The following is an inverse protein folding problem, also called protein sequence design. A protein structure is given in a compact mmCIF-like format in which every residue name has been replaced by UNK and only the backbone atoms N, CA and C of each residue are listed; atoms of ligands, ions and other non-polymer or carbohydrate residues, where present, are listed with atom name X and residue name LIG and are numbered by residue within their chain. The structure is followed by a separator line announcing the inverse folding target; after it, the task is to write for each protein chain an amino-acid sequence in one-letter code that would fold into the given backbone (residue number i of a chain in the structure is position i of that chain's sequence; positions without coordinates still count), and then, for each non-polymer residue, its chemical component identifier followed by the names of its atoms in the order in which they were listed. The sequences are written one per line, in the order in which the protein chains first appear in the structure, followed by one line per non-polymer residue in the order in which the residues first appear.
data_IF_241331924651
#
_entry.id   IF_241331924651
#
_cell.length_a   1.000
_cell.length_b   1.000
_cell.length_c   1.000
_cell.angle_alpha   90.00
_cell.angle_beta   90.00
_cell.angle_gamma   90.00
#
_symmetry.space_group_name_H-M   'P 1'
#
loop_
_entity.id
_entity.type
_entity.pdbx_description
1 polymer ?
#
# COMPACT_ATOMS: atom_id res chain seq x y z
N UNK A 1 -7.33 -0.22 23.24
CA UNK A 1 -7.42 0.33 21.94
C UNK A 1 -7.94 -0.59 20.58
N UNK A 2 -8.75 -0.93 20.37
CA UNK A 2 -9.36 -1.55 19.20
C UNK A 2 -8.42 -1.42 17.95
N UNK A 3 -7.66 -1.65 17.48
CA UNK A 3 -6.58 -1.14 16.17
C UNK A 3 -8.17 -1.65 15.32
N UNK A 4 -8.69 -0.42 14.33
CA UNK A 4 -9.59 -0.91 13.19
C UNK A 4 -8.93 -1.24 12.44
N UNK A 5 -8.52 -2.89 11.65
CA UNK A 5 -8.10 -3.29 10.58
C UNK A 5 -9.16 -3.22 9.63
N UNK A 6 -8.88 -2.91 8.61
CA UNK A 6 -10.39 -3.43 7.53
C UNK A 6 -9.07 -4.28 6.09
N UNK A 7 -9.21 -5.30 5.60
CA UNK A 7 -8.78 -5.58 4.33
C UNK A 7 -9.88 -5.60 3.36
N UNK A 8 -9.59 -5.10 2.37
CA UNK A 8 -10.27 -5.12 0.99
C UNK A 8 -11.03 -6.69 0.47
N UNK A 9 -11.50 -6.51 0.49
CA UNK A 9 -12.43 -7.96 -0.59
C UNK A 9 -12.26 -7.97 -2.10
N UNK A 10 -11.83 -6.84 -2.73
CA UNK A 10 -10.98 -6.97 -3.96
C UNK A 10 -9.72 -6.00 -3.81
N UNK A 11 -9.27 -6.95 -5.08
CA UNK A 11 -8.04 -6.21 -5.63
C UNK A 11 -8.24 -4.78 -6.23
N UNK A 12 -7.67 -3.38 -5.95
CA UNK A 12 -8.08 -2.30 -6.44
C UNK A 12 -6.69 -1.77 -7.13
N UNK A 13 -6.94 -1.15 -8.24
CA UNK A 13 -6.11 -0.29 -9.33
C UNK A 13 -5.75 0.95 -8.04
N UNK A 14 -4.46 1.19 -8.25
CA UNK A 14 -3.93 2.53 -7.46
C UNK A 14 -3.10 3.34 -8.23
N UNK A 15 -3.04 4.38 -7.91
CA UNK A 15 -1.86 5.75 -8.32
C UNK A 15 -0.47 5.90 -7.71
N UNK A 16 0.64 5.20 -7.79
CA UNK A 16 1.61 5.61 -7.22
C UNK A 16 2.28 6.59 -7.81
N UNK A 17 2.91 7.57 -6.63
CA UNK A 17 3.52 8.61 -7.53
C UNK A 17 5.16 8.15 -7.32
N UNK A 18 5.48 8.27 -8.44
CA UNK A 18 7.03 7.77 -8.92
C UNK A 18 8.04 8.83 -9.47
N UNK A 19 9.09 8.85 -9.39
CA UNK A 19 10.22 10.02 -10.25
C UNK A 19 10.10 10.53 -11.41
N UNK A 20 9.43 8.94 -12.30
CA UNK A 20 8.74 9.50 -13.69
C UNK A 20 7.14 9.90 -13.35
N UNK A 21 6.42 10.40 -12.62
CA UNK A 21 5.45 10.37 -12.84
C UNK A 21 4.43 9.26 -12.30
N UNK A 22 3.20 9.49 -12.05
CA UNK A 22 2.13 8.36 -11.94
C UNK A 22 2.13 7.67 -12.07
N UNK A 23 2.42 6.00 -11.78
CA UNK A 23 2.04 4.73 -12.24
C UNK A 23 0.80 3.63 -11.26
N UNK A 24 0.40 3.06 -12.35
CA UNK A 24 -0.91 2.03 -12.24
C UNK A 24 -0.08 0.68 -11.56
N UNK A 25 -0.93 0.51 -10.22
CA UNK A 25 -0.51 -0.74 -9.59
C UNK A 25 -1.99 -1.41 -9.36
N UNK A 26 -1.60 -2.42 -9.21
CA UNK A 26 -2.61 -3.67 -9.03
C UNK A 26 -2.14 -4.33 -7.63
N UNK A 27 -3.14 -3.38 -6.55
CA UNK A 27 -2.69 -4.39 -5.19
C UNK A 27 -4.01 -4.45 -4.39
N UNK A 28 -3.54 -4.34 -2.68
CA UNK A 28 -4.60 -4.43 -2.16
C UNK A 28 -4.78 -3.18 -1.07
N UNK A 29 -5.92 -3.12 -0.69
CA UNK A 29 -6.24 -1.71 0.26
C UNK A 29 -6.14 -2.39 1.56
N UNK A 30 -5.77 -1.92 2.08
CA UNK A 30 -5.71 -2.07 3.71
C UNK A 30 -5.91 -0.73 4.82
N UNK A 31 -6.97 -0.52 5.50
CA UNK A 31 -6.98 0.14 6.92
C UNK A 31 -6.83 0.10 8.00
N UNK A 32 -5.71 0.91 8.68
CA UNK A 32 -5.57 0.59 9.61
C UNK A 32 -5.62 1.83 10.46
N UNK A 33 -6.33 1.74 11.62
CA UNK A 33 -6.72 3.11 12.67
C UNK A 33 -7.02 4.43 11.32
N UNK A 34 -7.78 4.04 10.63
CA UNK A 34 -8.19 5.17 9.81
C UNK A 34 -7.02 5.60 8.67
N UNK A 35 -6.04 5.30 8.78
CA UNK A 35 -5.47 5.50 7.20
C UNK A 35 -5.56 4.28 6.22
N UNK A 36 -5.65 4.73 4.98
CA UNK A 36 -5.80 4.16 3.88
C UNK A 36 -4.41 3.56 3.70
N UNK A 37 -3.87 2.50 3.42
CA UNK A 37 -2.48 1.94 2.67
C UNK A 37 -3.35 1.00 1.09
N UNK A 38 -2.23 1.34 0.15
CA UNK A 38 -2.16 0.32 -0.80
C UNK A 38 -1.00 -0.43 -0.78
N UNK A 39 -1.20 -1.91 -0.47
CA UNK A 39 0.31 -2.93 -0.51
C UNK A 39 0.13 -3.55 -1.87
N UNK A 40 1.06 -3.89 -2.65
CA UNK A 40 1.27 -4.72 -3.19
C UNK A 40 3.08 -5.15 -3.99
N UNK A 41 3.34 -6.55 -4.09
CA UNK A 41 4.53 -6.74 -4.17
C UNK A 41 5.26 -6.33 -5.80
N UNK A 42 6.12 -5.71 -5.79
CA UNK A 42 6.75 -5.61 -6.65
C UNK A 42 8.69 -6.54 -6.40
N UNK A 43 8.97 -6.54 -8.18
CA UNK A 43 10.84 -6.97 -7.41
C UNK A 43 10.58 -7.87 -8.97
N UNK A 44 12.13 -8.63 -8.97
CA UNK A 44 12.48 -9.58 -9.61
C UNK A 44 13.07 -10.50 -8.64
N UNK A 45 13.21 -11.58 -9.66
CA UNK A 45 13.91 -12.69 -9.32
C UNK A 45 14.98 -13.27 -8.32
N UNK A 46 15.88 -12.00 -8.14
CA UNK A 46 16.91 -11.71 -7.32
C UNK A 46 16.12 -10.57 -6.19
N UNK A 47 15.35 -9.96 -5.99
CA UNK A 47 14.55 -9.17 -5.24
C UNK A 47 13.61 -8.39 -5.30
N UNK A 48 12.95 -9.00 -4.22
CA UNK A 48 11.60 -8.78 -4.30
C UNK A 48 11.06 -7.75 -2.94
N UNK A 49 10.48 -6.38 -3.19
CA UNK A 49 9.81 -5.83 -2.07
C UNK A 49 7.98 -6.36 -1.97
N UNK A 50 7.91 -5.58 -0.96
CA UNK A 50 6.24 -5.50 -0.43
C UNK A 50 6.28 -3.90 -0.67
N UNK A 51 5.22 -2.98 -1.14
CA UNK A 51 5.22 -1.95 -1.02
C UNK A 51 4.44 -1.19 -0.20
N UNK A 52 4.42 -0.71 1.03
CA UNK A 52 3.01 -0.46 1.26
C UNK A 52 2.98 1.42 0.98
N UNK A 53 2.15 1.79 0.58
CA UNK A 53 2.28 3.10 -0.13
C UNK A 53 0.81 4.40 0.78
N UNK A 54 0.32 5.28 0.87
CA UNK A 54 -0.41 5.60 1.42
C UNK A 54 -1.51 5.96 -0.22
N UNK A 55 -2.54 5.65 0.21
CA UNK A 55 -3.52 5.67 -0.87
C UNK A 55 -3.83 6.36 -1.71
N UNK A 56 -3.66 7.93 -1.18
CA UNK A 56 -4.41 8.95 -1.95
C UNK A 56 -3.51 9.87 -2.52
N UNK A 57 -2.47 9.73 -1.85
CA UNK A 57 -1.05 10.57 -2.69
C UNK A 57 -0.09 9.34 -3.70
N UNK A 58 -0.23 8.20 -3.09
CA UNK A 58 0.63 7.49 -3.43
C UNK A 58 2.20 6.85 -2.55
N UNK A 59 2.40 8.03 -1.82
CA UNK A 59 3.64 8.21 -1.09
C UNK A 59 4.09 6.84 -0.93
N UNK A 60 4.79 6.24 -1.10
CA UNK A 60 5.94 5.20 0.02
C UNK A 60 6.02 5.83 1.30
N UNK A 61 5.67 4.45 1.86
CA UNK A 61 5.94 4.65 3.27
C UNK A 61 6.59 3.56 3.89
N UNK A 62 6.66 2.57 3.29
CA UNK A 62 7.45 1.55 3.22
C UNK A 62 7.85 0.83 2.43
N UNK A 63 8.70 -0.36 2.36
CA UNK A 63 9.21 -1.47 1.37
C UNK A 63 9.89 -2.23 2.50
N UNK A 64 9.24 -3.41 2.23
CA UNK A 64 9.36 -4.38 3.04
C UNK A 64 10.30 -5.32 1.68
N UNK A 65 11.02 -6.00 2.23
CA UNK A 65 11.95 -6.91 1.62
C UNK A 65 11.25 -8.26 2.40
N UNK A 66 10.86 -9.52 0.67
CA UNK A 66 10.24 -10.16 1.31
C UNK A 66 11.38 -11.70 0.56
N UNK A 67 11.04 -12.76 0.39
CA UNK A 67 11.59 -13.93 -0.16
C UNK A 67 11.10 -13.85 -1.50
N UNK A 68 11.89 -15.10 -1.92
CA UNK A 68 11.03 -14.69 -3.81
C UNK A 68 9.98 -16.03 -3.11
N UNK A 69 10.21 -16.62 -2.53
CA UNK A 69 9.21 -18.08 -1.80
C UNK A 69 8.00 -17.48 -2.10
N UNK A 70 7.75 -16.29 -0.84
CA UNK A 70 6.99 -15.29 -0.37
C UNK A 70 6.00 -14.98 -1.58
N UNK A 71 6.72 -13.96 -2.48
CA UNK A 71 6.35 -13.18 -3.63
C UNK A 71 5.81 -14.22 -4.61
N UNK A 72 6.35 -15.72 -5.08
CA UNK A 72 5.48 -16.43 -5.74
C UNK A 72 4.16 -17.11 -4.76
N UNK A 73 4.16 -16.98 -4.17
CA UNK A 73 2.68 -17.82 -3.18
C UNK A 73 1.57 -16.34 -3.15
N UNK A 74 2.62 -15.70 -2.75
CA UNK A 74 1.49 -14.13 -3.47
C UNK A 74 0.37 -14.07 -4.84
N UNK A 75 0.41 -15.04 -5.13
CA UNK A 75 -0.07 -15.19 -6.87
C UNK A 75 -1.63 -15.39 -6.44
N UNK A 76 -1.70 -15.78 -5.59
CA UNK A 76 -3.09 -15.56 -4.82
C UNK A 76 -3.49 -14.91 -3.99
N UNK A 77 -4.90 -14.28 -4.24
CA UNK A 77 -5.52 -13.12 -3.79
C UNK A 77 -5.75 -14.11 -2.06
N UNK A 78 -6.01 -15.34 -1.71
CA UNK A 78 -6.13 -15.43 -0.49
C UNK A 78 -4.83 -15.69 0.15
N UNK A 79 -3.76 -16.31 -0.79
CA UNK A 79 -2.37 -16.35 0.44
C UNK A 79 -2.28 -14.75 0.74
N UNK A 80 -2.36 -13.97 -0.28
CA UNK A 80 -1.81 -12.64 -0.07
C UNK A 80 -2.65 -11.66 1.03
N UNK A 81 -3.47 -12.15 1.30
CA UNK A 81 -4.48 -11.62 2.59
C UNK A 81 -3.63 -12.36 3.78
N UNK A 82 -3.75 -13.32 3.56
CA UNK A 82 -2.98 -14.16 4.68
C UNK A 82 -1.55 -13.75 5.27
N UNK A 83 -0.57 -13.74 4.52
CA UNK A 83 0.69 -13.21 4.37
C UNK A 83 0.52 -11.57 4.88
N UNK A 84 -0.66 -11.23 4.19
CA UNK A 84 -0.84 -9.65 5.26
C UNK A 84 -1.25 -9.34 6.29
N UNK A 85 -2.30 -10.32 6.99
CA UNK A 85 -2.64 -10.32 8.25
C UNK A 85 -1.75 -10.77 9.27
N UNK A 86 -0.52 -11.91 8.62
CA UNK A 86 0.26 -12.15 9.54
C UNK A 86 1.52 -11.73 9.54
N UNK A 87 2.00 -11.24 8.43
CA UNK A 87 3.38 -10.54 8.26
C UNK A 87 3.43 -9.06 8.35
N UNK A 88 2.17 -8.39 7.62
CA UNK A 88 2.80 -7.06 6.81
C UNK A 88 1.53 -6.09 8.25
N UNK A 89 0.83 -5.84 8.36
CA UNK A 89 -0.16 -5.74 9.19
C UNK A 89 0.46 -5.37 10.81
N UNK A 90 0.84 -6.14 11.30
CA UNK A 90 1.74 -6.83 12.70
C UNK A 90 2.67 -5.34 12.41
N UNK A 91 3.84 -5.51 11.47
CA UNK A 91 5.00 -4.67 11.48
C UNK A 91 4.34 -3.07 11.17
N UNK A 92 2.96 -2.67 10.45
CA UNK A 92 2.89 -1.29 10.41
C UNK A 92 2.23 -0.94 11.48
N UNK A 93 1.61 -1.83 12.23
CA UNK A 93 1.06 -1.34 13.37
C UNK A 93 2.16 -1.35 14.72
N UNK A 94 3.40 -2.38 14.72
CA UNK A 94 4.36 -1.76 15.44
C UNK A 94 4.93 -0.65 15.18
N UNK A 95 5.11 -0.43 14.25
CA UNK A 95 5.25 0.94 14.02
C UNK A 95 4.47 2.66 14.35
N UNK A 96 3.04 2.12 14.06
CA UNK A 96 2.34 3.21 14.81
C UNK A 96 2.45 3.11 16.62
N UNK A 97 2.53 2.20 16.98
CA UNK A 97 2.47 1.90 18.26
C UNK A 97 3.84 2.36 18.92
N UNK A 98 5.35 2.31 18.25
CA UNK A 98 6.64 2.73 18.75
C UNK A 98 6.49 4.20 18.45
N UNK A 99 5.86 4.94 17.23
CA UNK A 99 5.89 6.53 16.85
C UNK A 99 4.72 6.82 17.60
N UNK A 100 3.88 6.38 18.12
CA UNK A 100 2.45 6.91 18.59
C UNK A 100 1.96 7.41 17.41
N UNK A 101 0.14 7.15 17.21
CA UNK A 101 -0.51 7.11 16.03
C UNK A 101 -0.37 8.58 15.74
N UNK A 102 -0.44 9.73 16.27
CA UNK A 102 -0.48 11.13 16.04
C UNK A 102 0.63 11.57 15.49
N UNK A 103 1.52 11.60 15.77
CA UNK A 103 3.12 11.37 15.16
C UNK A 103 3.49 10.95 13.86
N UNK A 104 2.82 9.16 13.66
CA UNK A 104 2.77 8.62 12.20
C UNK A 104 1.47 9.29 11.65
N UNK A 105 0.54 9.51 11.86
CA UNK A 105 -0.68 10.18 11.40
C UNK A 105 0.42 12.00 10.73
N UNK A 106 1.09 13.06 11.50
CA UNK A 106 1.80 13.87 11.10
C UNK A 106 2.96 13.11 10.29
N UNK A 107 3.59 12.15 9.70
CA UNK A 107 4.69 11.78 9.20
C UNK A 107 3.63 10.92 7.84
N UNK A 108 2.81 10.47 7.84
CA UNK A 108 2.24 10.43 6.86
C UNK A 108 1.63 11.62 5.82
N UNK A 109 0.89 12.67 6.29
CA UNK A 109 0.32 13.73 6.19
C UNK A 109 1.71 14.60 5.10
N UNK A 110 2.89 14.75 5.74
CA UNK A 110 3.89 14.95 5.58
C UNK A 110 4.22 14.81 3.95
N UNK A 111 4.68 13.21 4.19
CA UNK A 111 4.61 12.15 2.76
C UNK A 111 3.81 12.72 1.78
N UNK A 112 2.17 12.61 2.24
CA UNK A 112 1.22 13.28 1.10
C UNK A 112 1.26 14.65 0.35
N UNK A 113 1.71 15.66 1.61
CA UNK A 113 1.92 16.87 0.94
C UNK A 113 3.41 17.08 -0.20
N UNK A 114 3.99 16.42 1.04
CA UNK A 114 5.56 16.38 -0.52
C UNK A 114 5.22 15.96 -1.89
N UNK A 115 4.32 14.62 -2.12
CA UNK A 115 4.42 14.37 -3.31
C UNK A 115 3.54 14.97 -4.00
N UNK A 116 2.22 15.22 -3.51
CA UNK A 116 1.53 16.19 -3.88
C UNK A 116 1.98 17.27 -4.90
N UNK A 117 2.65 18.38 -4.13
CA UNK A 117 3.30 19.58 -4.07
C UNK A 117 4.54 19.06 -5.63
N UNK A 118 5.24 18.12 -5.17
CA UNK A 118 6.19 17.63 -6.78
C UNK A 118 5.56 16.89 -7.49
N UNK A 119 4.50 16.45 -7.59
CA UNK A 119 4.24 15.29 -8.87
C UNK A 119 2.52 15.89 -8.96
N UNK A 120 1.95 16.97 -8.42
CA UNK A 120 0.70 17.10 -8.93
C UNK A 120 -0.79 16.19 -7.75
N UNK A 121 -1.63 16.36 -8.60
CA UNK A 121 -2.83 15.24 -7.41
C UNK A 121 -2.91 14.30 -8.62
N UNK A 122 -3.33 13.19 -7.91
CA UNK A 122 -3.46 11.95 -8.62
C UNK A 122 -4.30 11.84 -9.77
N UNK A 123 -4.28 11.18 -10.69
CA UNK A 123 -5.03 11.22 -11.34
C UNK A 123 -5.93 10.11 -11.30
N UNK A 124 -7.64 10.66 -11.90
CA UNK A 124 -8.57 9.63 -11.71
C UNK A 124 -7.97 8.53 -12.20
N UNK A 125 -8.01 7.34 -11.69
CA UNK A 125 -8.80 5.61 -12.39
C UNK A 125 -9.59 5.82 -12.47
N UNK A 126 -9.80 5.54 -14.27
CA UNK A 126 -10.99 5.20 -14.98
C UNK A 126 -10.78 3.24 -14.43
N UNK A 127 -12.11 3.56 -13.67
CA UNK A 127 -12.89 1.68 -13.42
C UNK A 127 -12.78 1.32 -14.69
N UNK A 128 -12.07 -0.03 -14.92
CA UNK A 128 -11.84 -0.32 -16.14
C UNK A 128 -12.94 -1.65 -15.64
N UNK A 129 -13.53 -2.01 -14.97
CA UNK A 129 -14.98 -2.42 -14.88
C UNK A 129 -15.88 -1.69 -15.27
N UNK A 130 -16.39 -1.81 -16.43
CA UNK A 130 -17.11 -1.25 -17.44
C UNK A 130 -17.45 -0.77 -19.02
N UNK A 131 -16.42 -1.20 -19.29
CA UNK A 131 -16.57 -0.87 -20.96
C UNK A 131 -16.41 -2.41 -21.79
N UNK A 132 -16.98 -3.65 -21.47
CA UNK A 132 -17.27 -4.81 -22.17
C UNK A 132 -18.98 -4.31 -22.75
N UNK A 133 -18.76 -3.70 -23.96
CA UNK A 133 -20.26 -3.39 -25.19
C UNK A 133 -19.91 -4.82 -25.71
#
# INVERSE_FOLDING_TARGET
MTNTIKISEKDKVFQIATKSGWVVKAGMQVTIDGIDFAIYPEGTLTQVFLHVNEMSSGASLFNIPIDLIDFLDLNTRDKAIEYYKDSVIPLIQKKIKENGLDKFRKEVEKAKSYMLEKYGGRPEIKDIEGESK
#
